data_IF_007151802978
#
_entry.id   IF_007151802978
#
_cell.length_a   1.000
_cell.length_b   1.000
_cell.length_c   1.000
_cell.angle_alpha   90.00
_cell.angle_beta   90.00
_cell.angle_gamma   90.00
#
_symmetry.space_group_name_H-M   'P 1'
#
loop_
_entity.id
_entity.type
_entity.pdbx_description
1 polymer ?
#
# COMPACT_ATOMS: atom_id res chain seq x y z
N UNK A 1 1.61 -41.19 18.93
CA UNK A 1 2.23 -41.86 19.25
C UNK A 1 2.46 -42.03 21.06
N UNK A 2 1.80 -43.20 22.01
CA UNK A 2 2.04 -43.26 23.14
C UNK A 2 3.42 -44.52 23.36
N UNK A 3 3.69 -44.17 24.41
CA UNK A 3 4.96 -45.19 24.43
C UNK A 3 4.77 -45.69 25.95
N UNK A 4 4.35 -46.55 26.44
CA UNK A 4 4.07 -47.23 27.54
C UNK A 4 5.45 -47.70 28.74
N UNK A 5 5.09 -46.95 29.91
CA UNK A 5 6.01 -46.43 30.71
C UNK A 5 6.70 -47.51 31.26
N UNK A 6 8.04 -47.85 31.21
CA UNK A 6 8.93 -48.53 32.13
C UNK A 6 9.26 -49.04 33.53
N UNK A 7 8.52 -49.09 34.46
CA UNK A 7 8.67 -49.24 36.02
C UNK A 7 10.52 -49.41 36.02
N UNK A 8 11.05 -50.40 35.75
CA UNK A 8 12.51 -50.92 35.65
C UNK A 8 13.56 -49.80 35.47
N UNK A 9 13.00 -48.66 34.74
CA UNK A 9 14.11 -47.40 34.21
C UNK A 9 13.05 -45.85 34.54
N UNK A 10 12.23 -46.36 35.26
CA UNK A 10 11.36 -45.23 35.89
C UNK A 10 10.95 -43.94 34.47
N UNK A 11 11.00 -44.57 33.69
CA UNK A 11 9.49 -44.00 32.81
C UNK A 11 8.73 -43.86 33.09
N UNK A 12 8.13 -42.63 32.97
CA UNK A 12 6.37 -42.43 32.60
C UNK A 12 5.75 -42.33 31.09
N UNK A 13 4.59 -42.86 31.24
CA UNK A 13 4.08 -43.33 29.88
C UNK A 13 4.21 -42.06 28.82
N UNK A 14 4.85 -41.85 27.71
CA UNK A 14 4.84 -40.65 27.50
C UNK A 14 4.01 -40.46 25.99
N UNK A 15 3.08 -39.47 25.89
CA UNK A 15 2.59 -39.08 24.55
C UNK A 15 3.35 -37.89 23.61
N UNK A 16 3.13 -38.52 22.42
CA UNK A 16 3.42 -37.68 21.22
C UNK A 16 2.68 -37.16 19.66
N UNK A 17 2.38 -35.59 19.71
CA UNK A 17 1.60 -35.69 18.63
C UNK A 17 2.04 -34.58 18.02
N UNK A 18 1.99 -35.04 16.46
CA UNK A 18 2.23 -34.51 15.12
C UNK A 18 1.18 -33.71 14.36
N UNK A 19 1.17 -32.21 14.28
CA UNK A 19 -0.06 -31.62 13.86
C UNK A 19 0.77 -30.88 12.23
N UNK A 20 0.51 -31.05 11.26
CA UNK A 20 0.78 -30.67 10.19
C UNK A 20 -0.09 -30.32 9.19
N UNK A 21 0.37 -28.98 8.43
CA UNK A 21 -0.46 -28.34 7.41
C UNK A 21 -0.04 -29.42 5.77
N UNK A 22 -1.28 -29.65 5.84
CA UNK A 22 -1.06 -30.03 4.26
C UNK A 22 -1.70 -29.03 2.87
N UNK A 23 -0.30 -28.83 2.44
CA UNK A 23 -0.84 -27.88 1.43
C UNK A 23 -1.31 -28.41 0.19
N UNK A 24 -2.59 -27.92 -0.25
CA UNK A 24 -3.72 -27.99 -1.03
C UNK A 24 -3.73 -26.94 -2.35
N UNK A 25 -2.99 -26.05 -2.24
CA UNK A 25 -3.49 -24.80 -3.17
C UNK A 25 -3.18 -25.26 -4.56
N UNK A 26 -3.77 -25.27 -5.42
CA UNK A 26 -2.94 -25.76 -6.98
C UNK A 26 -2.71 -24.50 -7.30
N UNK A 27 -1.19 -24.27 -7.61
CA UNK A 27 -0.49 -23.17 -8.78
C UNK A 27 -1.02 -22.56 -9.52
N UNK A 28 -2.09 -23.44 -10.43
CA UNK A 28 -2.30 -23.11 -11.60
C UNK A 28 -3.38 -22.30 -11.79
N UNK A 29 -4.18 -22.13 -10.53
CA UNK A 29 -5.08 -21.22 -9.93
C UNK A 29 -4.35 -19.77 -9.69
N UNK A 30 -3.43 -19.48 -9.62
CA UNK A 30 -2.80 -18.17 -10.07
C UNK A 30 -2.69 -17.72 -11.49
N UNK A 31 -3.24 -16.63 -11.44
CA UNK A 31 -2.60 -15.33 -12.26
C UNK A 31 -1.24 -14.81 -12.42
N UNK A 32 -0.60 -14.90 -13.54
CA UNK A 32 0.98 -14.61 -13.60
C UNK A 32 0.25 -12.94 -13.53
N UNK A 33 0.16 -11.73 -12.69
CA UNK A 33 -0.24 -10.31 -13.57
C UNK A 33 1.06 -9.79 -13.75
N UNK A 34 1.15 -9.08 -14.38
CA UNK A 34 2.20 -8.06 -15.28
C UNK A 34 1.71 -6.64 -15.34
N UNK A 35 2.84 -6.01 -14.32
CA UNK A 35 1.70 -4.56 -14.31
C UNK A 35 3.24 -3.64 -15.17
N UNK A 36 3.01 -2.93 -16.04
CA UNK A 36 3.90 -1.88 -16.77
C UNK A 36 3.36 -0.80 -17.01
N UNK A 37 4.22 0.10 -16.27
CA UNK A 37 4.49 1.05 -15.47
C UNK A 37 5.62 2.27 -15.62
N UNK A 38 5.31 3.49 -16.28
CA UNK A 38 6.88 4.08 -15.83
C UNK A 38 7.01 3.84 -14.94
N UNK A 39 8.72 4.09 -14.57
CA UNK A 39 9.21 4.14 -13.77
C UNK A 39 9.28 5.65 -12.54
N UNK A 40 9.01 6.83 -13.46
CA UNK A 40 9.07 8.18 -13.16
C UNK A 40 8.18 8.85 -14.37
N UNK A 41 7.40 9.34 -13.67
CA UNK A 41 5.86 10.70 -14.41
C UNK A 41 5.90 12.03 -13.10
N UNK A 42 5.45 12.66 -14.02
CA UNK A 42 5.33 14.45 -13.41
C UNK A 42 3.92 14.20 -12.64
N UNK A 43 3.69 15.27 -12.21
CA UNK A 43 2.33 15.62 -11.51
C UNK A 43 1.79 16.03 -12.12
N UNK A 44 0.24 16.19 -12.37
CA UNK A 44 -0.60 16.57 -12.95
C UNK A 44 -0.42 15.83 -14.07
N UNK A 45 -0.44 14.59 -14.35
CA UNK A 45 -0.58 14.18 -15.89
C UNK A 45 -1.40 12.48 -15.15
N UNK A 46 -2.03 12.01 -16.19
CA UNK A 46 -2.50 10.54 -16.38
C UNK A 46 -1.35 9.47 -16.31
N UNK A 47 -1.63 8.41 -14.55
CA UNK A 47 -0.43 7.28 -15.10
C UNK A 47 -1.36 6.63 -16.01
N UNK A 48 -0.76 5.84 -16.73
CA UNK A 48 -0.90 4.87 -17.42
C UNK A 48 -0.53 3.46 -17.53
N UNK A 49 -1.52 2.60 -16.62
CA UNK A 49 -1.03 1.03 -16.42
C UNK A 49 -1.62 0.22 -17.37
N UNK A 50 -0.69 -0.81 -17.96
CA UNK A 50 -0.75 -1.81 -18.33
C UNK A 50 -0.72 -2.99 -17.84
N UNK A 51 -1.92 -3.68 -18.38
CA UNK A 51 -1.82 -4.62 -17.64
C UNK A 51 -2.14 -6.02 -18.34
N UNK A 52 -1.07 -7.30 -18.47
CA UNK A 52 -1.38 -8.29 -18.84
C UNK A 52 -1.10 -9.74 -17.89
N UNK A 53 -2.47 -10.48 -18.23
CA UNK A 53 -2.33 -11.75 -17.70
C UNK A 53 -1.90 -12.98 -17.89
N UNK A 54 -1.49 -13.78 -17.41
CA UNK A 54 -1.18 -15.34 -18.11
C UNK A 54 -1.26 -16.27 -17.09
N UNK A 55 -0.92 -16.96 -17.60
CA UNK A 55 -1.06 -18.61 -16.57
C UNK A 55 0.25 -19.31 -16.84
N UNK A 56 0.52 -20.11 -15.72
CA UNK A 56 1.85 -20.97 -16.07
C UNK A 56 1.73 -21.47 -17.25
N UNK A 57 0.53 -22.07 -17.73
CA UNK A 57 0.65 -23.46 -19.14
C UNK A 57 0.47 -22.71 -20.02
N UNK A 58 0.62 -21.03 -20.04
CA UNK A 58 0.40 -20.69 -21.10
C UNK A 58 -1.25 -19.84 -21.68
N UNK A 59 -2.06 -20.89 -21.27
CA UNK A 59 -3.67 -20.49 -21.59
C UNK A 59 -3.87 -19.33 -21.13
N UNK A 60 -4.70 -18.56 -22.13
CA UNK A 60 -5.27 -17.02 -21.97
C UNK A 60 -6.29 -17.39 -21.62
N UNK A 61 -6.37 -17.06 -19.98
CA UNK A 61 -7.56 -16.80 -18.83
C UNK A 61 -9.12 -15.93 -20.09
N UNK A 62 -10.24 -16.59 -19.62
CA UNK A 62 -10.79 -16.37 -20.53
C UNK A 62 -11.76 -14.83 -19.55
N UNK A 63 -12.17 -13.66 -19.82
CA UNK A 63 -12.86 -13.29 -18.98
C UNK A 63 -12.36 -12.73 -16.91
N UNK A 64 -11.00 -12.15 -17.58
CA UNK A 64 -10.14 -12.05 -16.14
C UNK A 64 -10.34 -10.18 -16.17
N UNK A 65 -10.90 -9.93 -14.88
CA UNK A 65 -11.28 -8.72 -14.15
C UNK A 65 -10.33 -8.35 -13.46
N UNK A 66 -9.93 -6.92 -13.66
CA UNK A 66 -8.71 -6.33 -12.97
C UNK A 66 -9.48 -5.03 -12.10
N UNK A 67 -9.51 -5.01 -10.77
CA UNK A 67 -9.26 -3.91 -10.17
C UNK A 67 -7.88 -3.06 -9.88
N UNK A 68 -7.42 -1.84 -10.20
CA UNK A 68 -6.02 -1.03 -10.57
C UNK A 68 -6.42 0.01 -9.37
N UNK A 69 -5.27 0.48 -8.74
CA UNK A 69 -5.34 1.59 -7.54
C UNK A 69 -3.77 1.50 -7.31
N UNK A 70 -3.56 3.09 -7.14
CA UNK A 70 -2.47 3.60 -6.79
C UNK A 70 -2.63 4.25 -5.53
N UNK A 71 -1.89 4.72 -4.56
CA UNK A 71 -2.01 4.80 -3.10
C UNK A 71 -0.54 5.60 -2.93
N UNK A 72 -0.13 6.47 -1.99
CA UNK A 72 0.75 7.32 -1.70
C UNK A 72 1.55 5.86 -0.68
N UNK A 73 2.84 5.60 -1.12
CA UNK A 73 3.61 4.84 -0.55
C UNK A 73 4.16 5.26 1.24
N UNK A 74 4.04 6.63 1.54
CA UNK A 74 3.91 7.14 2.48
C UNK A 74 2.61 6.67 3.65
N UNK A 75 1.95 6.87 2.98
CA UNK A 75 0.11 6.39 3.66
C UNK A 75 0.52 4.82 3.74
N UNK A 76 1.21 4.32 3.13
CA UNK A 76 1.10 2.33 3.35
C UNK A 76 1.78 1.94 4.17
N UNK A 77 3.10 2.77 3.83
CA UNK A 77 4.86 2.49 5.39
C UNK A 77 4.34 2.54 7.00
N UNK A 78 2.95 3.56 6.93
CA UNK A 78 2.45 3.85 8.47
C UNK A 78 2.32 2.59 9.10
N UNK A 79 1.45 1.74 8.33
CA UNK A 79 1.34 0.49 9.06
C UNK A 79 1.48 -1.01 8.37
N UNK A 80 2.64 -0.89 7.06
CA UNK A 80 3.07 -1.86 6.27
C UNK A 80 2.08 -2.51 6.31
N UNK A 81 1.17 -1.47 5.16
CA UNK A 81 0.26 -2.20 4.43
C UNK A 81 0.70 -3.36 3.37
N UNK A 82 0.05 -4.29 3.09
CA UNK A 82 0.52 -5.21 2.43
C UNK A 82 -0.50 -5.55 1.22
N UNK A 83 -0.13 -5.77 -0.23
CA UNK A 83 -1.33 -5.21 -1.35
C UNK A 83 -1.85 -6.83 -1.10
N UNK A 84 -3.39 -7.06 -0.75
CA UNK A 84 -4.05 -7.80 -0.95
C UNK A 84 -4.16 -9.10 -2.16
N UNK A 85 -4.12 -10.39 -1.90
CA UNK A 85 -3.01 -11.52 -2.71
C UNK A 85 -4.93 -12.45 -2.48
N UNK A 86 -5.60 -12.29 -3.59
CA UNK A 86 -6.97 -13.04 -3.44
C UNK A 86 -6.39 -14.54 -3.60
N UNK A 87 -5.28 -14.85 -4.19
CA UNK A 87 -5.17 -16.29 -4.09
C UNK A 87 -4.82 -16.54 -2.34
N UNK A 88 -3.79 -16.11 -2.03
CA UNK A 88 -3.37 -16.39 -0.06
C UNK A 88 -4.92 -16.30 0.48
N UNK A 89 -5.86 -15.57 0.11
CA UNK A 89 -7.44 -15.39 0.70
C UNK A 89 -8.03 -16.56 0.58
N UNK A 90 -8.11 -17.11 -0.57
CA UNK A 90 -9.11 -18.17 -0.77
C UNK A 90 -8.23 -19.66 -0.74
N UNK A 91 -6.65 -19.41 -0.84
CA UNK A 91 -5.97 -21.00 -1.33
C UNK A 91 -4.95 -20.99 0.48
N UNK A 92 -4.52 -20.24 0.56
CA UNK A 92 -3.71 -19.85 1.83
C UNK A 92 -4.14 -20.75 3.24
N UNK A 93 -3.30 -21.05 3.64
CA UNK A 93 -3.17 -22.07 4.93
C UNK A 93 -4.27 -20.91 5.65
N UNK A 94 -5.68 -22.18 6.21
CA UNK A 94 -6.79 -21.92 7.57
C UNK A 94 -6.28 -22.17 8.44
N UNK A 95 -7.36 -21.92 9.45
CA UNK A 95 -6.85 -22.17 10.72
C UNK A 95 -6.81 -23.51 11.28
N UNK A 96 -6.23 -24.36 12.22
CA UNK A 96 -6.51 -25.68 12.50
C UNK A 96 -8.44 -25.12 13.16
N UNK A 97 -9.23 -26.36 13.06
CA UNK A 97 -10.48 -27.07 12.84
C UNK A 97 -10.86 -27.59 14.03
N UNK A 98 -9.44 -27.88 14.99
CA UNK A 98 -10.29 -29.02 15.96
C UNK A 98 -9.33 -28.31 17.59
N UNK A 99 -10.05 -28.92 18.26
CA UNK A 99 -9.23 -28.64 19.83
C UNK A 99 -8.68 -29.93 20.27
N UNK A 100 -7.64 -30.08 20.68
CA UNK A 100 -7.21 -31.52 21.18
C UNK A 100 -6.89 -31.61 23.01
N UNK A 101 -8.11 -32.06 23.02
CA UNK A 101 -8.38 -32.67 24.73
C UNK A 101 -7.49 -33.87 24.92
N UNK A 102 -6.26 -34.02 26.16
CA UNK A 102 -5.80 -34.71 26.76
C UNK A 102 -5.36 -34.75 28.16
N UNK A 103 -5.09 -35.64 28.54
CA UNK A 103 -5.13 -36.19 30.22
C UNK A 103 -3.24 -35.70 30.26
N UNK A 104 -2.77 -35.98 29.31
CA UNK A 104 -1.31 -35.79 29.31
C UNK A 104 -0.93 -34.81 29.17
N UNK A 105 -1.36 -33.66 28.75
CA UNK A 105 -0.72 -32.53 28.77
C UNK A 105 -0.82 -31.47 30.17
N UNK A 106 -1.36 -32.24 31.43
CA UNK A 106 -1.53 -31.94 32.73
C UNK A 106 0.64 -32.16 33.48
N UNK A 107 1.26 -32.19 32.66
CA UNK A 107 2.86 -31.97 33.02
C UNK A 107 3.82 -31.61 32.26
N UNK A 108 3.22 -30.71 31.21
CA UNK A 108 4.05 -29.93 30.65
C UNK A 108 3.35 -28.43 30.02
N UNK A 109 3.97 -27.32 30.62
CA UNK A 109 3.89 -25.62 30.12
C UNK A 109 5.17 -25.87 28.60
N UNK A 110 4.41 -25.66 27.49
CA UNK A 110 4.82 -25.32 26.21
C UNK A 110 4.78 -23.20 26.15
N UNK A 111 6.09 -23.38 25.54
CA UNK A 111 6.59 -22.01 25.36
C UNK A 111 5.45 -21.65 24.18
N UNK A 112 4.49 -20.23 24.10
CA UNK A 112 3.72 -19.90 22.89
C UNK A 112 4.69 -19.74 21.79
N UNK A 113 3.96 -19.35 20.75
CA UNK A 113 4.48 -19.37 19.49
C UNK A 113 5.23 -17.39 19.54
N UNK A 114 6.34 -18.02 18.84
CA UNK A 114 7.41 -16.49 18.89
C UNK A 114 6.20 -15.61 18.00
N UNK A 115 5.96 -14.34 18.20
CA UNK A 115 5.10 -12.94 17.92
C UNK A 115 6.03 -12.44 17.39
N UNK A 116 5.74 -11.68 16.05
CA UNK A 116 6.52 -10.85 15.80
C UNK A 116 6.61 -9.48 16.13
N UNK A 117 7.41 -8.83 16.88
CA UNK A 117 7.16 -7.66 17.77
C UNK A 117 6.73 -6.65 16.53
N UNK A 118 5.85 -6.10 16.53
CA UNK A 118 5.37 -4.92 16.34
C UNK A 118 5.61 -3.35 17.29
N UNK A 119 6.02 -2.26 17.00
CA UNK A 119 5.99 -1.37 17.75
C UNK A 119 4.10 -0.86 18.27
N UNK A 120 3.84 -0.94 19.34
CA UNK A 120 2.45 -0.45 19.55
C UNK A 120 1.70 0.22 19.17
N UNK A 121 0.22 -0.09 19.10
CA UNK A 121 -0.49 0.96 18.16
C UNK A 121 0.00 2.48 18.83
N UNK A 122 -0.39 3.12 17.10
CA UNK A 122 -0.38 4.35 16.60
C UNK A 122 -1.19 5.81 17.11
N UNK A 123 -1.13 6.73 17.22
CA UNK A 123 -2.50 7.40 17.65
C UNK A 123 -2.93 7.86 18.41
N UNK A 124 -2.50 7.23 19.78
CA UNK A 124 -2.94 7.64 21.33
C UNK A 124 -2.33 8.55 21.78
N UNK A 125 -1.57 9.12 21.30
CA UNK A 125 -1.03 10.76 21.59
C UNK A 125 -2.19 11.38 20.99
N UNK A 126 -2.48 11.42 20.20
CA UNK A 126 -3.06 12.64 19.04
C UNK A 126 -4.55 12.70 20.14
N UNK A 127 -5.48 11.32 20.65
CA UNK A 127 -6.34 11.29 20.95
C UNK A 127 -6.80 12.34 22.45
N UNK A 128 -5.19 12.39 23.14
CA UNK A 128 -5.20 13.29 24.69
C UNK A 128 -5.20 14.87 24.29
N UNK A 129 -5.05 15.35 23.15
CA UNK A 129 -4.45 16.38 23.09
C UNK A 129 -5.93 17.08 22.95
N UNK A 130 -6.62 16.86 22.27
CA UNK A 130 -8.59 16.69 21.76
C UNK A 130 -8.10 16.86 20.29
N UNK A 131 -9.67 17.51 19.51
CA UNK A 131 -9.18 16.55 18.10
C UNK A 131 -8.34 17.89 17.31
N UNK A 132 -6.87 17.68 16.52
CA UNK A 132 -6.41 18.43 15.72
C UNK A 132 -7.07 19.15 15.36
N UNK A 133 -6.24 20.46 14.54
CA UNK A 133 -6.84 21.46 14.09
C UNK A 133 -6.67 21.17 12.49
N UNK A 134 -7.71 21.15 11.46
CA UNK A 134 -7.78 21.07 10.32
C UNK A 134 -6.50 20.57 9.31
N UNK A 135 -6.41 19.81 9.17
CA UNK A 135 -4.86 19.76 8.63
C UNK A 135 -4.77 19.35 7.20
N UNK A 136 -4.50 19.90 5.97
CA UNK A 136 -4.45 20.05 4.74
C UNK A 136 -3.56 18.82 3.96
N UNK A 137 -3.50 18.04 4.46
CA UNK A 137 -2.76 17.03 3.47
C UNK A 137 -3.05 16.62 2.63
N UNK A 138 -2.75 15.83 0.92
CA UNK A 138 -3.37 15.59 0.31
C UNK A 138 -2.76 14.71 0.28
N UNK A 139 -4.10 13.43 0.54
CA UNK A 139 -3.68 12.12 0.36
C UNK A 139 -4.34 11.50 -0.78
N UNK A 140 -2.90 10.78 -1.89
CA UNK A 140 -3.03 10.19 -3.08
C UNK A 140 -3.50 9.34 -2.63
N UNK A 141 -5.05 8.39 -3.35
CA UNK A 141 -5.73 7.44 -2.98
C UNK A 141 -6.68 7.17 -4.09
N UNK A 142 -6.06 6.65 -5.37
CA UNK A 142 -7.01 6.07 -6.73
C UNK A 142 -7.47 4.98 -6.69
N UNK A 143 -8.83 4.81 -6.90
CA UNK A 143 -9.12 3.79 -7.99
C UNK A 143 -9.74 3.56 -8.77
N UNK A 144 -9.48 3.08 -9.85
CA UNK A 144 -10.52 2.62 -11.20
C UNK A 144 -11.85 2.18 -10.63
N UNK A 145 -12.80 1.92 -11.86
CA UNK A 145 -13.39 0.73 -12.13
C UNK A 145 -13.02 -0.31 -12.57
N UNK A 146 -13.67 -1.56 -12.29
CA UNK A 146 -12.90 -2.86 -12.57
C UNK A 146 -13.01 -3.06 -14.15
N UNK A 147 -11.63 -3.55 -14.72
CA UNK A 147 -11.79 -3.67 -16.34
C UNK A 147 -11.49 -4.96 -16.67
N UNK A 148 -12.26 -5.95 -17.75
CA UNK A 148 -12.24 -6.70 -18.14
C UNK A 148 -10.76 -6.89 -19.17
N UNK A 149 -10.37 -7.73 -19.24
CA UNK A 149 -9.28 -7.81 -20.18
C UNK A 149 -9.47 -8.53 -21.21
N UNK A 150 -8.81 -8.26 -22.63
CA UNK A 150 -9.30 -8.80 -23.98
C UNK A 150 -8.65 -10.31 -24.30
N UNK A 151 -8.70 -10.76 -25.02
CA UNK A 151 -8.81 -12.58 -25.72
C UNK A 151 -7.15 -12.61 -25.40
N UNK A 152 -6.58 -11.64 -25.80
CA UNK A 152 -4.98 -11.88 -25.15
C UNK A 152 -4.51 -11.53 -23.76
N UNK A 153 -5.42 -11.33 -22.93
CA UNK A 153 -5.12 -10.80 -21.59
C UNK A 153 -4.52 -9.77 -21.20
N UNK A 154 -4.69 -8.60 -22.02
CA UNK A 154 -4.43 -7.67 -22.22
C UNK A 154 -5.07 -7.00 -21.94
N UNK A 155 -4.76 -5.00 -21.56
CA UNK A 155 -5.81 -4.29 -20.85
C UNK A 155 -4.76 -2.92 -20.23
N UNK A 156 -5.70 -1.78 -19.96
CA UNK A 156 -5.08 -0.91 -19.90
C UNK A 156 -5.72 0.27 -19.27
N UNK A 157 -5.52 0.90 -17.72
CA UNK A 157 -6.17 1.84 -16.95
C UNK A 157 -5.85 2.89 -17.01
N UNK A 158 -6.63 3.84 -16.70
CA UNK A 158 -5.74 5.60 -16.40
C UNK A 158 -5.98 5.87 -15.44
N UNK A 159 -5.00 6.86 -14.80
CA UNK A 159 -5.86 7.22 -13.28
C UNK A 159 -5.05 8.73 -13.38
N UNK A 160 -5.67 9.26 -12.64
CA UNK A 160 -5.90 10.81 -12.62
C UNK A 160 -4.61 11.41 -11.58
N UNK A 161 -3.56 11.41 -11.67
CA UNK A 161 -2.56 11.83 -10.61
C UNK A 161 -2.59 13.44 -10.87
N UNK A 162 -2.91 13.92 -9.35
CA UNK A 162 -3.03 15.49 -9.50
C UNK A 162 -1.76 16.10 -9.13
N UNK A 163 -1.48 17.02 -8.40
CA UNK A 163 -0.02 17.75 -7.68
C UNK A 163 0.56 16.86 -6.49
N UNK A 164 0.71 15.94 -7.10
CA UNK A 164 1.55 14.98 -6.16
C UNK A 164 3.37 14.92 -6.41
N UNK A 165 4.24 14.72 -5.10
CA UNK A 165 5.63 14.90 -4.88
C UNK A 165 5.49 13.54 -4.68
N UNK A 166 6.30 12.49 -4.72
CA UNK A 166 6.76 11.47 -3.62
C UNK A 166 6.25 9.57 -4.58
N UNK A 167 6.14 8.35 -4.12
CA UNK A 167 6.26 7.10 -4.37
C UNK A 167 4.43 6.84 -4.51
N UNK A 168 4.22 6.40 -5.68
CA UNK A 168 2.88 5.56 -5.79
C UNK A 168 3.45 4.40 -5.99
N UNK A 169 2.62 3.66 -4.80
CA UNK A 169 2.61 1.99 -5.09
C UNK A 169 1.17 1.66 -5.75
N UNK A 170 1.22 1.30 -6.95
CA UNK A 170 0.77 1.29 -8.05
C UNK A 170 -0.27 -0.89 -7.80
N UNK A 171 -1.57 -0.95 -7.27
CA UNK A 171 -1.49 -2.52 -6.72
C UNK A 171 -2.68 -2.91 -7.78
N UNK A 172 -2.59 -3.86 -8.47
CA UNK A 172 -3.69 -4.71 -9.07
C UNK A 172 -4.20 -5.76 -8.50
N UNK A 173 -5.61 -6.45 -8.14
CA UNK A 173 -5.96 -7.21 -7.69
C UNK A 173 -7.20 -7.85 -9.05
N UNK A 174 -6.65 -9.01 -9.67
CA UNK A 174 -6.91 -10.02 -10.99
C UNK A 174 -7.56 -11.25 -10.56
N UNK A 175 -8.99 -11.68 -11.11
CA UNK A 175 -10.14 -12.94 -10.74
C UNK A 175 -10.80 -13.08 -12.13
N UNK A 176 -10.95 -14.21 -12.00
CA UNK A 176 -12.02 -14.89 -12.88
C UNK A 176 -13.15 -15.41 -12.09
N UNK A 177 -13.62 -16.73 -12.22
CA UNK A 177 -14.31 -17.86 -11.18
C UNK A 177 -13.37 -18.45 -10.40
N UNK A 178 -12.57 -19.04 -10.86
CA UNK A 178 -11.70 -20.00 -9.90
C UNK A 178 -10.35 -19.32 -9.79
N UNK A 179 -9.51 -18.75 -10.82
CA UNK A 179 -8.45 -17.98 -10.99
C UNK A 179 -8.34 -16.84 -10.56
N UNK A 180 -7.28 -16.21 -9.20
CA UNK A 180 -6.88 -15.47 -9.19
C UNK A 180 -5.35 -14.30 -8.91
N UNK A 181 -4.91 -13.19 -8.82
CA UNK A 181 -3.74 -12.94 -9.06
C UNK A 181 -3.89 -11.58 -8.27
N UNK A 182 -2.33 -11.27 -7.57
CA UNK A 182 -2.24 -9.86 -7.17
C UNK A 182 -1.05 -9.43 -7.94
N UNK A 183 -0.89 -8.25 -8.13
CA UNK A 183 0.76 -7.61 -8.06
C UNK A 183 0.81 -6.34 -7.64
N UNK A 184 1.58 -5.93 -7.45
CA UNK A 184 2.23 -4.47 -7.50
C UNK A 184 3.58 -3.68 -8.14
N UNK A 185 3.36 -2.51 -8.32
CA UNK A 185 4.76 -1.51 -8.96
C UNK A 185 4.76 0.04 -8.00
N UNK A 186 5.84 0.34 -8.31
CA UNK A 186 6.42 1.03 -8.32
C UNK A 186 6.44 2.58 -8.90
N UNK A 187 5.75 3.68 -8.71
CA UNK A 187 5.64 4.80 -9.84
C UNK A 187 6.35 5.99 -8.66
N UNK A 188 7.62 6.31 -9.30
CA UNK A 188 7.89 7.79 -8.50
C UNK A 188 7.11 9.02 -9.50
N UNK A 189 6.49 9.78 -8.45
CA UNK A 189 6.04 11.11 -8.74
C UNK A 189 6.41 12.31 -8.64
N UNK A 190 7.41 13.02 -9.37
CA UNK A 190 8.51 14.05 -9.20
C UNK A 190 8.37 15.35 -10.73
N UNK A 191 7.77 16.32 -9.66
CA UNK A 191 7.65 17.95 -10.09
C UNK A 191 9.75 17.88 -11.17
N UNK A 192 9.69 18.65 -12.01
CA UNK A 192 10.97 18.66 -11.90
C UNK A 192 11.62 20.59 -11.09
N UNK A 193 10.47 21.47 -10.76
CA UNK A 193 10.76 22.05 -9.96
C UNK A 193 9.31 22.02 -9.17
N UNK A 194 9.90 22.15 -7.72
CA UNK A 194 8.48 22.27 -6.81
C UNK A 194 8.73 23.78 -6.60
N UNK A 195 7.44 24.07 -5.74
CA UNK A 195 6.82 25.54 -6.06
C UNK A 195 5.86 25.30 -4.41
N UNK A 196 6.34 25.76 -3.17
CA UNK A 196 5.37 25.96 -2.03
C UNK A 196 5.28 27.20 -1.67
N UNK A 197 4.19 27.23 -1.37
CA UNK A 197 3.26 28.52 -0.82
C UNK A 197 3.23 28.34 0.87
N UNK A 198 3.97 29.08 1.74
CA UNK A 198 3.68 28.75 2.99
C UNK A 198 3.07 30.40 3.55
N UNK A 199 1.82 29.92 3.49
CA UNK A 199 0.78 30.75 4.04
C UNK A 199 0.15 30.72 5.08
N UNK A 200 -0.58 31.80 5.47
CA UNK A 200 -1.51 31.51 7.36
C UNK A 200 -2.52 30.74 7.46
N UNK A 201 -3.02 30.33 8.07
CA UNK A 201 -4.63 29.46 8.04
C UNK A 201 -5.53 30.20 7.85
N UNK A 202 -5.22 31.35 8.13
CA UNK A 202 -6.74 32.56 7.70
C UNK A 202 -6.14 33.98 7.97
N UNK A 203 -6.95 35.00 7.53
CA UNK A 203 -6.46 36.08 7.72
C UNK A 203 -8.14 37.45 8.18
N UNK A 204 -7.16 38.09 8.79
CA UNK A 204 -8.95 39.19 9.26
C UNK A 204 -8.90 39.76 8.37
N UNK A 205 -10.27 40.57 8.17
CA UNK A 205 -10.10 41.85 6.95
C UNK A 205 -9.17 43.03 7.78
N UNK A 206 -8.22 43.54 6.76
CA UNK A 206 -7.65 44.24 7.28
C UNK A 206 -6.00 43.70 7.35
N UNK A 207 -5.81 42.66 7.65
CA UNK A 207 -4.55 42.04 7.80
C UNK A 207 -3.23 42.00 6.35
N UNK A 208 -2.25 42.53 7.61
CA UNK A 208 -0.77 42.64 6.19
C UNK A 208 -0.39 41.36 6.85
N UNK A 209 0.11 40.40 5.77
CA UNK A 209 1.24 38.94 5.70
C UNK A 209 2.00 38.62 4.96
N UNK A 210 3.18 38.46 5.23
CA UNK A 210 4.44 38.05 4.28
C UNK A 210 4.17 37.04 3.76
N UNK A 211 4.02 36.32 3.22
CA UNK A 211 4.40 34.95 2.35
C UNK A 211 5.37 34.83 1.85
N UNK A 212 6.05 33.32 2.10
CA UNK A 212 6.88 33.00 1.49
C UNK A 212 6.56 31.74 0.48
N UNK A 213 7.66 32.02 -0.56
CA UNK A 213 7.24 30.99 -1.81
C UNK A 213 8.53 30.58 -1.99
N UNK A 214 8.66 28.86 -1.57
CA UNK A 214 10.05 28.14 -2.11
C UNK A 214 10.21 27.17 -3.16
N UNK A 215 10.97 27.81 -3.81
CA UNK A 215 11.36 26.99 -5.42
C UNK A 215 12.28 26.15 -4.90
N UNK A 216 12.02 24.77 -5.55
CA UNK A 216 12.85 23.88 -5.33
C UNK A 216 13.70 23.33 -6.38
N UNK A 217 14.26 23.45 -7.25
CA UNK A 217 14.88 23.20 -8.93
C UNK A 217 15.45 21.30 -8.51
N UNK A 218 14.53 20.53 -8.97
CA UNK A 218 15.30 18.96 -8.36
C UNK A 218 15.69 18.41 -9.78
N UNK A 219 16.37 19.46 -10.96
CA UNK A 219 16.81 19.24 -11.99
C UNK A 219 18.47 19.76 -12.57
N UNK A 220 18.93 18.77 -12.68
CA UNK A 220 20.61 18.18 -12.78
C UNK A 220 21.04 19.98 -13.36
N UNK A 221 20.49 20.41 -13.83
CA UNK A 221 20.93 21.73 -14.56
C UNK A 221 20.21 23.05 -14.05
N UNK A 222 20.94 24.50 -14.45
CA UNK A 222 20.43 25.22 -13.65
C UNK A 222 18.84 26.12 -14.31
N UNK A 223 17.84 26.27 -13.68
CA UNK A 223 16.81 26.49 -14.55
C UNK A 223 16.71 28.26 -14.42
N UNK A 224 16.09 29.05 -15.20
CA UNK A 224 15.56 30.49 -15.53
C UNK A 224 14.05 30.61 -14.98
N UNK A 225 13.72 30.92 -14.09
CA UNK A 225 12.36 30.95 -13.99
C UNK A 225 11.54 32.16 -13.87
N UNK A 226 10.83 32.04 -14.47
CA UNK A 226 9.57 33.62 -14.73
C UNK A 226 8.58 33.41 -13.57
N UNK A 227 8.16 34.09 -12.71
CA UNK A 227 7.15 33.52 -11.81
C UNK A 227 6.84 34.95 -11.69
N UNK A 228 4.78 34.73 -11.89
CA UNK A 228 4.00 35.85 -11.95
C UNK A 228 3.17 35.09 -11.06
N UNK A 229 2.74 36.31 -10.39
CA UNK A 229 1.95 36.59 -9.08
C UNK A 229 0.63 37.18 -8.87
N UNK A 230 -0.55 36.64 -9.03
CA UNK A 230 -1.72 36.91 -9.25
C UNK A 230 -2.43 36.89 -7.79
N UNK A 231 -3.27 37.26 -7.74
CA UNK A 231 -4.25 37.97 -6.45
C UNK A 231 -5.41 37.59 -6.76
N UNK A 232 -6.79 37.20 -6.05
CA UNK A 232 -7.99 37.21 -6.49
C UNK A 232 -8.95 37.26 -5.08
N UNK A 233 -9.82 37.43 -5.02
CA UNK A 233 -11.19 37.64 -4.13
C UNK A 233 -10.64 38.47 -3.20
N UNK A 234 -10.86 38.74 -1.54
CA UNK A 234 -10.56 39.50 -0.67
C UNK A 234 -9.01 39.41 -0.45
N UNK A 235 -8.19 39.00 -1.24
CA UNK A 235 -6.76 39.49 -0.98
C UNK A 235 -6.24 40.10 -2.25
N UNK A 236 -5.10 40.84 -2.15
CA UNK A 236 -4.42 42.04 -3.02
C UNK A 236 -2.81 41.80 -2.46
N UNK A 237 -2.09 41.86 -3.93
CA UNK A 237 -0.95 42.13 -3.72
C UNK A 237 0.40 42.90 -3.22
N UNK A 238 0.70 42.91 -1.98
CA UNK A 238 1.25 43.94 -1.70
C UNK A 238 2.78 44.40 -2.44
N UNK A 239 3.30 45.49 -2.85
CA UNK A 239 4.79 45.67 -3.76
C UNK A 239 5.74 45.49 -3.23
N UNK A 240 5.73 44.82 -2.25
CA UNK A 240 7.51 44.05 -1.90
C UNK A 240 7.51 42.98 -2.02
N UNK A 241 8.78 42.59 -2.67
CA UNK A 241 9.09 41.36 -3.00
C UNK A 241 10.86 41.28 -2.74
N UNK A 242 10.99 40.29 -1.76
CA UNK A 242 12.64 40.43 -1.28
C UNK A 242 13.44 39.04 -1.56
N UNK A 243 14.09 38.58 -2.50
CA UNK A 243 14.82 37.85 -3.18
C UNK A 243 15.57 37.42 -1.93
N UNK A 244 15.28 35.91 -1.33
CA UNK A 244 16.74 35.37 -0.51
C UNK A 244 17.67 34.14 -1.80
N UNK A 245 18.68 34.48 -1.38
CA UNK A 245 19.75 33.62 -2.37
C UNK A 245 19.35 32.57 -1.63
#
# INVERSE_FOLDING_TARGET
>A
MVRPGDKSRSATPKRAVGVLHLPLGDENRRLDLALETPAKMRPNQPLTVKIKASTKNGEKPKQVNVLVSAVDSGVLNITDYVTPDPWQAFFGQKRYGADIYDIYGQVIEGQGRLAALRFGGDGDELKRGGKPPVNHINIVAQQALPVTLNEQGEGSVTLPIGDFNGELRVMAQAWTADDFGSNESKVIVAAPVIAELNMPRFMASGDTSRLTLDITNLTDKPQKLNVALTASGLLETGQRFTRSR
#
